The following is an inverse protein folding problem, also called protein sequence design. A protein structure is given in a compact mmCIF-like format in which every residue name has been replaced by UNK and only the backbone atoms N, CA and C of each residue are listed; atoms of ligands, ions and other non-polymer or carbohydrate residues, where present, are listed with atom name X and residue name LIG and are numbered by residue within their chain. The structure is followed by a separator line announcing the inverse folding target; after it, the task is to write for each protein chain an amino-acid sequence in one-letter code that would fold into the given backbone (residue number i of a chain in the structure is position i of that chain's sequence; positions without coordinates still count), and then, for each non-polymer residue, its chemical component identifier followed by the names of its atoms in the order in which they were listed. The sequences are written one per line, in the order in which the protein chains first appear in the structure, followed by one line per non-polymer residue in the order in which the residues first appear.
data_IF_659044237974
#
_entry.id   IF_659044237974
#
_cell.length_a   1.000
_cell.length_b   1.000
_cell.length_c   1.000
_cell.angle_alpha   90.00
_cell.angle_beta   90.00
_cell.angle_gamma   90.00
#
_symmetry.space_group_name_H-M   'P 1'
#
loop_
_entity.id
_entity.type
_entity.pdbx_description
1 polymer ?
#
# COMPACT_ATOMS: atom_id res chain seq x y z
N UNK A 1 -17.75 -4.53 -4.17
CA UNK A 1 -16.81 -2.97 -3.97
C UNK A 1 -15.49 -2.70 -2.98
N UNK A 2 -16.06 -3.39 -1.74
CA UNK A 2 -14.52 -3.29 -0.81
C UNK A 2 -12.85 -3.76 -1.63
N UNK A 3 -13.41 -5.36 -2.17
CA UNK A 3 -12.17 -5.76 -2.86
C UNK A 3 -12.05 -4.98 -3.81
N UNK A 4 -12.21 -4.41 -4.72
CA UNK A 4 -12.16 -3.09 -5.73
C UNK A 4 -11.55 -2.13 -5.00
N UNK A 5 -11.67 -1.67 -3.94
CA UNK A 5 -11.09 -0.50 -3.06
C UNK A 5 -9.45 -1.02 -2.69
N UNK A 6 -9.49 -2.10 -2.25
CA UNK A 6 -8.17 -2.49 -1.55
C UNK A 6 -7.63 -3.21 -3.05
N UNK A 7 -7.69 -3.53 -3.95
CA UNK A 7 -6.68 -3.44 -5.19
C UNK A 7 -6.61 -2.16 -5.86
N UNK A 8 -7.27 -1.22 -5.69
CA UNK A 8 -7.17 0.23 -6.10
C UNK A 8 -5.62 0.64 -5.14
N UNK A 9 -6.05 0.34 -3.72
CA UNK A 9 -4.97 0.91 -2.65
C UNK A 9 -3.77 0.06 -3.01
N UNK A 10 -3.68 -1.21 -3.18
CA UNK A 10 -2.69 -1.63 -3.57
C UNK A 10 -1.94 -1.09 -4.66
N UNK A 11 -2.62 -1.46 -6.02
CA UNK A 11 -2.36 -0.40 -7.33
C UNK A 11 -1.76 0.91 -7.31
N UNK A 12 -2.33 1.75 -6.08
CA UNK A 12 -1.49 3.11 -5.93
C UNK A 12 -0.65 2.84 -5.13
N UNK A 13 -0.10 2.11 -4.36
CA UNK A 13 1.01 1.55 -3.64
C UNK A 13 2.28 1.28 -4.44
N UNK A 14 2.17 0.26 -5.46
CA UNK A 14 2.75 -0.33 -6.39
C UNK A 14 3.32 1.25 -7.60
N UNK A 15 2.67 2.23 -7.53
CA UNK A 15 2.77 2.92 -8.76
C UNK A 15 3.60 3.98 -8.07
N UNK A 16 3.24 4.64 -6.38
CA UNK A 16 4.01 5.50 -5.99
C UNK A 16 5.64 4.53 -5.30
N UNK A 17 5.57 2.97 -4.92
CA UNK A 17 7.21 2.66 -4.42
C UNK A 17 7.92 2.53 -5.60
N UNK A 18 7.47 2.61 -7.04
CA UNK A 18 8.44 2.35 -8.24
C UNK A 18 8.05 3.75 -9.20
N UNK A 19 7.21 4.25 -8.55
CA UNK A 19 7.45 5.98 -9.51
C UNK A 19 8.58 5.93 -10.26
N UNK A 20 10.26 6.23 -9.93
CA UNK A 20 10.87 6.60 -10.65
C UNK A 20 11.28 5.75 -11.56
N UNK A 21 11.29 4.31 -11.51
CA UNK A 21 11.48 3.27 -12.51
C UNK A 21 10.18 3.23 -13.76
N UNK A 22 9.02 3.81 -13.06
CA UNK A 22 8.11 3.93 -14.34
C UNK A 22 8.16 4.77 -14.78
N UNK A 23 8.53 5.86 -14.15
CA UNK A 23 8.86 7.42 -15.55
C UNK A 23 10.02 7.21 -16.22
N UNK A 24 11.50 6.66 -15.44
CA UNK A 24 12.47 7.19 -16.39
C UNK A 24 12.76 5.42 -17.14
N UNK A 25 12.53 4.12 -16.88
CA UNK A 25 12.40 3.45 -17.86
C UNK A 25 11.55 2.76 -18.78
N UNK A 26 10.28 3.45 -18.34
CA UNK A 26 8.93 3.16 -19.00
C UNK A 26 8.40 4.45 -19.66
N UNK A 27 8.76 5.85 -19.11
CA UNK A 27 7.86 6.49 -19.89
C UNK A 27 6.45 6.97 -19.31
N UNK A 28 6.03 5.70 -18.05
CA UNK A 28 5.20 5.82 -17.37
C UNK A 28 4.54 6.64 -16.10
N UNK A 29 3.22 7.41 -16.53
CA UNK A 29 2.71 8.62 -14.95
C UNK A 29 1.19 7.66 -15.21
N UNK A 30 0.77 7.48 -13.78
CA UNK A 30 -0.25 6.56 -13.22
C UNK A 30 -1.26 7.24 -12.68
N UNK A 31 -0.79 8.71 -12.12
CA UNK A 31 -1.55 9.51 -11.31
C UNK A 31 -2.26 10.42 -12.37
N UNK A 32 -2.88 10.85 -12.38
CA UNK A 32 -4.17 11.90 -13.39
C UNK A 32 -3.57 13.51 -12.54
N UNK A 33 -2.98 13.76 -13.38
CA UNK A 33 -2.81 15.31 -12.91
C UNK A 33 -1.73 15.97 -11.68
N UNK A 34 -0.62 15.10 -11.91
CA UNK A 34 0.72 14.74 -10.92
C UNK A 34 1.69 14.79 -12.30
N UNK A 35 2.67 16.20 -12.39
CA UNK A 35 3.46 16.20 -13.54
C UNK A 35 4.90 15.31 -12.22
N UNK A 36 5.57 14.26 -12.95
CA UNK A 36 6.65 14.18 -11.87
C UNK A 36 7.66 14.73 -11.71
N UNK A 37 7.93 15.27 -12.77
CA UNK A 37 9.05 16.18 -12.57
C UNK A 37 9.04 17.60 -11.78
N UNK A 38 7.48 17.74 -11.37
CA UNK A 38 7.67 18.27 -10.20
C UNK A 38 7.23 17.94 -9.11
N UNK A 39 7.12 16.85 -9.14
CA UNK A 39 6.40 15.43 -7.73
C UNK A 39 6.71 16.14 -6.39
N UNK A 40 5.57 17.19 -6.16
CA UNK A 40 5.57 17.71 -4.74
C UNK A 40 4.88 16.57 -3.37
N UNK A 41 4.87 17.16 -2.37
CA UNK A 41 4.21 17.00 -1.04
C UNK A 41 2.87 17.38 -1.26
N UNK A 42 2.40 18.44 -1.63
CA UNK A 42 0.90 18.23 -1.88
C UNK A 42 0.49 17.01 -3.00
N UNK A 43 1.46 16.77 -4.18
CA UNK A 43 0.60 15.59 -4.70
C UNK A 43 0.45 14.44 -4.10
N UNK A 44 1.71 14.10 -3.45
CA UNK A 44 2.16 13.03 -2.21
C UNK A 44 0.90 13.28 -1.50
N UNK A 45 0.41 13.96 -0.63
CA UNK A 45 -0.55 14.02 0.27
C UNK A 45 -1.78 13.90 -0.27
N UNK A 46 -2.51 14.47 -1.51
CA UNK A 46 -3.58 13.92 -2.28
C UNK A 46 -3.87 12.28 -2.46
N UNK A 47 -2.53 11.63 -3.31
CA UNK A 47 -2.65 10.15 -3.33
C UNK A 47 -2.24 9.82 -2.12
N UNK A 48 -2.22 10.19 -0.98
CA UNK A 48 -1.51 9.42 0.14
C UNK A 48 -3.73 9.60 1.06
N UNK A 49 -4.00 10.61 0.53
CA UNK A 49 -5.39 10.42 1.16
C UNK A 49 -6.71 9.60 0.41
N UNK A 50 -6.22 9.73 -1.10
CA UNK A 50 -7.41 8.70 -1.97
C UNK A 50 -6.94 6.85 -1.54
N UNK A 51 -5.21 6.74 -0.96
CA UNK A 51 -5.15 5.64 -0.35
C UNK A 51 -5.79 4.93 0.51
N UNK A 52 -6.04 5.92 1.72
CA UNK A 52 -6.30 5.69 2.82
C UNK A 52 -7.44 5.76 3.24
N UNK A 53 -8.08 6.47 2.07
CA UNK A 53 -9.84 6.15 1.85
C UNK A 53 -10.08 4.57 1.21
N UNK A 54 -9.29 3.98 0.39
CA UNK A 54 -9.40 3.06 -0.05
C UNK A 54 -9.38 1.81 1.08
N UNK A 55 -8.00 2.09 1.73
CA UNK A 55 -7.83 1.13 2.96
C UNK A 55 -9.10 1.56 3.62
N UNK A 56 -9.48 2.41 4.10
CA UNK A 56 -10.22 2.01 5.22
C UNK A 56 -12.02 1.56 4.69
N UNK A 57 -11.94 1.83 3.73
CA UNK A 57 -12.95 1.24 3.04
C UNK A 57 -12.79 -0.54 3.05
N UNK A 58 -11.57 -0.70 2.84
CA UNK A 58 -11.68 -2.17 2.44
C UNK A 58 -10.80 -3.06 3.38
N UNK A 59 -11.21 -2.77 4.76
CA UNK A 59 -10.84 -3.25 6.04
C UNK A 59 -12.10 -3.95 6.55
N UNK A 60 -13.32 -3.35 6.38
CA UNK A 60 -14.75 -3.99 6.71
C UNK A 60 -15.24 -5.26 5.51
N UNK A 61 -14.35 -5.75 4.63
CA UNK A 61 -14.55 -6.03 3.62
C UNK A 61 -13.56 -7.17 3.70
N UNK A 62 -12.32 -7.38 4.31
CA UNK A 62 -11.69 -8.28 4.85
C UNK A 62 -12.26 -9.22 5.91
N UNK A 63 -12.83 -7.97 6.69
CA UNK A 63 -13.16 -9.04 8.24
C UNK A 63 -14.29 -9.99 7.76
N UNK A 64 -15.30 -9.37 6.59
CA UNK A 64 -16.82 -10.31 6.39
C UNK A 64 -15.84 -11.63 5.27
N UNK A 65 -15.10 -12.03 4.75
CA UNK A 65 -14.24 -12.98 4.27
C UNK A 65 -14.77 -14.21 4.87
N UNK A 66 -14.80 -14.82 4.06
CA UNK A 66 -15.16 -16.89 4.76
C UNK A 66 -13.20 -16.98 5.07
N UNK A 67 -13.25 -17.92 6.39
CA UNK A 67 -11.82 -18.14 7.23
C UNK A 67 -11.32 -18.38 6.33
N UNK A 68 -11.22 -18.83 5.76
CA UNK A 68 -10.35 -19.72 4.62
C UNK A 68 -9.11 -18.78 3.67
N UNK A 69 -10.16 -17.70 3.41
CA UNK A 69 -9.35 -16.30 2.64
C UNK A 69 -8.62 -15.15 3.47
N UNK A 70 -9.71 -15.47 4.50
CA UNK A 70 -9.64 -14.01 5.47
C UNK A 70 -8.29 -13.49 5.44
N UNK A 71 -7.52 -14.70 6.32
CA UNK A 71 -6.00 -14.86 6.63
C UNK A 71 -5.31 -14.24 5.60
N UNK A 72 -5.25 -14.88 4.15
CA UNK A 72 -3.61 -13.95 3.15
C UNK A 72 -4.61 -12.97 2.87
N UNK A 73 -5.96 -12.23 2.40
CA UNK A 73 -5.93 -10.92 2.72
C UNK A 73 -5.35 -9.87 3.40
N UNK A 74 -5.89 -10.80 4.29
CA UNK A 74 -5.54 -9.62 5.89
C UNK A 74 -3.85 -9.60 6.41
N UNK A 75 -3.03 -10.49 5.75
CA UNK A 75 -1.66 -10.51 5.74
C UNK A 75 -1.20 -9.56 4.46
N UNK A 76 -1.71 -9.67 3.58
CA UNK A 76 -1.34 -8.58 2.43
C UNK A 76 -1.93 -6.79 2.13
N UNK A 77 -2.52 -7.17 3.30
CA UNK A 77 -3.16 -5.40 3.91
C UNK A 77 -2.64 -5.15 5.23
N UNK A 78 -1.98 -6.26 5.39
CA UNK A 78 -0.65 -5.27 6.80
C UNK A 78 0.78 -5.37 6.38
N UNK A 79 1.16 -5.80 5.13
CA UNK A 79 1.82 -6.23 4.40
C UNK A 79 2.14 -4.23 3.84
N UNK A 80 1.22 -4.34 3.27
CA UNK A 80 1.17 -2.82 2.14
C UNK A 80 0.63 -1.73 2.78
N UNK A 81 -0.27 -1.76 3.85
CA UNK A 81 -0.34 -0.76 5.05
C UNK A 81 1.20 -0.38 5.99
N UNK A 82 2.38 -1.62 6.10
CA UNK A 82 3.11 -1.37 6.91
C UNK A 82 3.96 -0.36 5.12
N UNK A 83 4.43 -0.65 4.28
CA UNK A 83 5.08 -0.33 3.10
C UNK A 83 4.67 1.12 3.19
N UNK A 84 3.05 1.74 2.88
CA UNK A 84 2.42 2.95 2.69
C UNK A 84 2.99 3.67 4.03
N UNK A 85 2.50 3.15 5.10
CA UNK A 85 3.73 4.13 6.35
C UNK A 85 4.97 4.16 6.08
N UNK A 86 5.90 3.70 5.52
CA UNK A 86 7.30 4.11 5.32
C UNK A 86 7.09 5.12 3.97
N UNK A 87 6.41 4.96 2.94
CA UNK A 87 6.16 5.68 1.77
C UNK A 87 5.48 7.65 2.57
N UNK A 88 4.65 7.43 3.40
CA UNK A 88 4.21 8.18 4.12
C UNK A 88 5.31 9.60 4.97
N UNK A 89 6.12 8.78 5.65
CA UNK A 89 7.33 9.06 6.52
C UNK A 89 8.53 9.30 5.53
N UNK A 90 8.53 9.24 3.91
CA UNK A 90 9.44 9.84 3.69
C UNK A 90 9.15 10.95 2.71
N UNK A 91 9.94 11.91 2.76
CA UNK A 91 9.52 13.00 1.46
C UNK A 91 9.22 13.61 -0.11
N UNK A 92 8.19 13.46 -0.60
CA UNK A 92 8.01 13.94 -2.11
C UNK A 92 9.34 12.94 -3.33
N UNK A 93 10.24 14.28 -2.87
CA UNK A 93 11.65 13.91 -2.98
C UNK A 93 12.19 12.62 -3.00
N UNK A 94 12.37 11.99 -1.69
CA UNK A 94 12.93 10.88 -1.61
C UNK A 94 11.77 9.49 -2.27
N UNK A 95 10.83 9.87 -2.52
CA UNK A 95 9.47 8.64 -3.24
C UNK A 95 10.35 8.66 -4.65
N UNK A 96 10.28 10.10 -5.54
CA UNK A 96 11.16 10.15 -6.39
C UNK A 96 12.02 9.32 -6.52
N UNK A 97 12.75 9.52 -5.83
CA UNK A 97 14.23 9.13 -5.88
C UNK A 97 14.68 7.33 -5.87
N UNK A 98 14.04 6.62 -4.81
CA UNK A 98 14.43 5.48 -4.70
C UNK A 98 13.23 4.55 -4.70
N UNK A 99 13.00 3.22 -4.42
CA UNK A 99 12.29 2.50 -4.54
C UNK A 99 12.00 1.87 -3.17
N UNK A 100 10.69 1.83 -2.78
CA UNK A 100 10.12 1.37 -1.44
C UNK A 100 9.89 0.11 -1.55
N UNK A 101 10.66 -0.83 -0.24
CA UNK A 101 10.27 -1.81 -0.06
C UNK A 101 9.90 -2.24 1.14
N UNK A 102 9.26 -3.39 1.97
CA UNK A 102 9.25 -4.21 3.25
C UNK A 102 9.83 -4.66 3.35
N UNK A 103 11.20 -4.67 4.23
CA UNK A 103 12.12 -6.11 4.67
C UNK A 103 11.96 -7.36 4.93
N UNK A 104 12.18 -8.44 4.13
CA UNK A 104 11.84 -9.69 4.69
C UNK A 104 11.70 -10.58 6.36
N UNK A 105 12.43 -9.75 7.10
CA UNK A 105 12.46 -9.83 7.94
C UNK A 105 11.14 -9.31 8.73
N UNK A 106 10.78 -7.56 8.20
CA UNK A 106 9.43 -7.23 9.02
C UNK A 106 8.47 -8.56 8.31
N UNK A 107 8.41 -9.07 6.87
CA UNK A 107 6.97 -9.82 6.68
C UNK A 107 7.37 -10.87 7.22
N UNK A 108 8.32 -11.28 7.70
CA UNK A 108 8.24 -13.04 8.73
C UNK A 108 7.52 -12.23 10.16
N UNK A 109 7.89 -11.51 10.63
CA UNK A 109 7.13 -10.44 11.76
C UNK A 109 5.78 -10.61 11.81
N UNK A 110 5.42 -9.70 10.46
CA UNK A 110 3.77 -9.48 10.38
C UNK A 110 3.66 -11.17 10.10
N UNK A 111 3.86 -11.86 9.43
CA UNK A 111 3.41 -12.92 9.38
C UNK A 111 3.41 -13.57 10.62
N UNK A 112 3.99 -14.22 11.57
CA UNK A 112 3.71 -14.58 12.72
C UNK A 112 2.85 -13.84 13.68
N UNK A 113 2.92 -12.45 13.63
CA UNK A 113 1.94 -11.89 14.28
C UNK A 113 0.29 -11.75 14.08
N UNK A 114 0.07 -11.78 12.52
CA UNK A 114 -1.04 -12.52 11.88
C UNK A 114 -1.47 -13.50 12.27
N UNK A 115 -0.79 -14.57 12.01
CA UNK A 115 -1.08 -15.86 12.40
C UNK A 115 -1.86 -16.33 14.15
N UNK A 116 -0.84 -15.74 14.66
CA UNK A 116 -0.78 -15.26 16.51
C UNK A 116 -2.30 -14.96 16.30
N UNK A 117 -2.93 -13.78 15.81
CA UNK A 117 -4.14 -13.16 15.75
C UNK A 117 -5.03 -13.93 15.56
N UNK A 118 -5.01 -14.68 14.25
CA UNK A 118 -5.91 -15.62 13.65
C UNK A 118 -6.00 -16.67 14.27
N UNK A 119 -5.03 -17.34 15.29
CA UNK A 119 -5.20 -18.80 15.21
C UNK A 119 -5.83 -18.14 17.17
N UNK A 120 -5.95 -17.18 17.75
CA UNK A 120 -6.54 -16.43 19.08
C UNK A 120 -8.40 -16.05 18.55
N UNK A 121 -8.79 -16.32 17.06
CA UNK A 121 -9.91 -15.84 16.81
C UNK A 121 -9.84 -14.32 17.02
N UNK A 122 -9.03 -13.56 16.72
CA UNK A 122 -9.08 -11.45 16.79
C UNK A 122 -8.81 -11.03 15.51
N UNK A 123 -10.30 -11.64 14.29
CA UNK A 123 -9.82 -11.21 13.25
C UNK A 123 -11.14 -11.18 12.62
#
# INVERSE_FOLDING_TARGET
EPACRLGAAFQKINFLRDIKSDFDDRGRVYFPGVDFRMFSNEDKNRIESDIRSDFDAALEGIRQLPDGARFGVYLAYKYYTHLFAKIRNASAHRIAEERFRLSDKRKVYLLFSSAVRHQLNFL
#
